data_IF_684437766430
#
_entry.id   IF_684437766430
#
_cell.length_a   1.000
_cell.length_b   1.000
_cell.length_c   1.000
_cell.angle_alpha   90.00
_cell.angle_beta   90.00
_cell.angle_gamma   90.00
#
_symmetry.space_group_name_H-M   'P 1'
#
loop_
_entity.id
_entity.type
_entity.pdbx_description
1 polymer ?
#
# COMPACT_ATOMS: atom_id res chain seq x y z
N UNK A 1 -19.15 2.29 -12.47
CA UNK A 1 -18.38 2.42 -10.74
C UNK A 1 -16.88 2.32 -11.49
N UNK A 2 -16.40 3.12 -10.60
CA UNK A 2 -15.02 3.32 -10.50
C UNK A 2 -14.56 2.02 -9.19
N UNK A 3 -13.38 1.96 -9.80
CA UNK A 3 -12.52 0.71 -8.24
C UNK A 3 -12.42 1.53 -7.47
N UNK A 4 -12.54 3.46 -7.23
CA UNK A 4 -12.33 3.69 -5.92
C UNK A 4 -13.44 3.83 -5.28
N UNK A 5 -14.76 3.88 -6.17
CA UNK A 5 -16.14 3.79 -5.59
C UNK A 5 -16.12 2.56 -4.61
N UNK A 6 -16.16 1.52 -5.76
CA UNK A 6 -16.35 0.34 -5.29
C UNK A 6 -15.46 0.20 -3.45
N UNK A 7 -14.41 0.76 -3.69
CA UNK A 7 -13.42 0.05 -2.14
C UNK A 7 -13.95 0.99 -1.07
N UNK A 8 -14.62 2.45 -1.08
CA UNK A 8 -15.14 3.14 -0.29
C UNK A 8 -16.26 2.18 0.42
N UNK A 9 -17.27 1.67 -0.42
CA UNK A 9 -19.02 0.90 -0.41
C UNK A 9 -18.32 -0.16 0.20
N UNK A 10 -17.45 -1.17 0.09
CA UNK A 10 -16.98 -2.04 0.85
C UNK A 10 -16.65 -1.63 2.52
N UNK A 11 -15.67 -0.98 2.34
CA UNK A 11 -15.54 -0.29 3.77
C UNK A 11 -16.81 0.12 4.74
N UNK A 12 -17.33 1.23 4.13
CA UNK A 12 -19.08 1.52 4.61
C UNK A 12 -19.54 0.58 4.89
N UNK A 13 -19.47 -0.49 4.32
CA UNK A 13 -20.64 -1.99 4.48
C UNK A 13 -20.30 -2.50 5.27
N UNK A 14 -18.78 -2.60 5.95
CA UNK A 14 -18.23 -3.65 7.08
C UNK A 14 -17.77 -2.41 8.41
N UNK A 15 -18.26 -0.82 8.37
CA UNK A 15 -18.00 -0.40 8.97
C UNK A 15 -16.29 0.16 9.32
N UNK A 16 -15.89 -0.43 8.14
CA UNK A 16 -13.69 -0.38 8.65
C UNK A 16 -13.75 0.82 8.07
N UNK A 17 -12.56 1.87 8.77
CA UNK A 17 -12.26 2.92 8.24
C UNK A 17 -10.23 2.47 7.82
N UNK A 18 -9.73 3.54 6.65
CA UNK A 18 -8.79 3.17 6.29
C UNK A 18 -7.68 4.53 6.46
N UNK A 19 -6.48 4.52 6.82
CA UNK A 19 -5.41 5.44 6.23
C UNK A 19 -4.39 4.62 5.21
N UNK A 20 -3.22 5.48 4.53
CA UNK A 20 -2.35 5.51 3.67
C UNK A 20 -0.96 6.17 4.00
N UNK A 21 -0.07 5.06 4.03
CA UNK A 21 1.20 5.64 3.74
C UNK A 21 2.18 5.82 2.71
N UNK A 22 2.27 6.68 2.06
CA UNK A 22 2.95 7.41 0.91
C UNK A 22 4.07 7.68 0.41
N UNK A 23 4.90 7.41 -0.54
CA UNK A 23 6.20 7.80 -0.69
C UNK A 23 6.18 8.45 -2.27
N UNK A 24 6.75 7.20 -3.10
CA UNK A 24 6.49 7.59 -4.46
C UNK A 24 5.18 8.54 -4.81
N UNK A 25 3.95 7.62 -4.79
CA UNK A 25 2.65 8.32 -4.98
C UNK A 25 2.89 9.98 -4.71
N UNK A 26 3.05 10.34 -3.84
CA UNK A 26 3.13 11.93 -3.45
C UNK A 26 1.88 12.39 -2.87
N UNK A 27 0.91 11.46 -2.31
CA UNK A 27 -0.12 11.44 -2.28
C UNK A 27 -1.08 11.78 -3.36
N UNK A 28 -0.78 10.84 -4.07
CA UNK A 28 -2.46 10.57 -5.16
C UNK A 28 -3.50 9.65 -4.58
N UNK A 29 -2.53 8.83 -3.95
CA UNK A 29 -3.77 7.89 -3.31
C UNK A 29 -4.77 8.34 -2.45
N UNK A 30 -4.39 9.51 -1.87
CA UNK A 30 -5.13 9.88 -0.80
C UNK A 30 -6.04 10.88 -1.30
N UNK A 31 -5.25 11.69 -2.68
CA UNK A 31 -6.31 12.45 -3.19
C UNK A 31 -7.00 11.87 -4.10
N UNK A 32 -6.73 10.50 -4.36
CA UNK A 32 -8.20 9.82 -5.05
C UNK A 32 -9.15 9.70 -4.26
N UNK A 33 -9.06 8.97 -3.08
CA UNK A 33 -9.67 8.39 -1.99
C UNK A 33 -10.50 10.07 -1.40
N UNK A 34 -9.99 11.28 -1.46
CA UNK A 34 -10.88 12.17 -0.85
C UNK A 34 -11.89 13.14 -1.77
N UNK A 35 -11.35 12.86 -2.78
CA UNK A 35 -12.20 12.91 -4.17
C UNK A 35 -13.81 12.48 -4.13
N UNK A 36 -13.88 11.18 -3.21
CA UNK A 36 -15.60 10.58 -2.95
C UNK A 36 -16.02 11.90 -1.97
N UNK A 37 -17.53 11.47 -2.39
CA UNK A 37 -18.09 12.18 -1.78
C UNK A 37 -18.42 11.30 -0.27
N UNK A 38 -18.59 11.46 1.11
CA UNK A 38 -18.74 10.70 1.85
C UNK A 38 -17.55 10.28 2.60
N UNK A 39 -16.14 10.56 1.61
CA UNK A 39 -14.98 9.90 2.24
C UNK A 39 -14.80 10.34 3.76
N UNK A 40 -14.59 11.33 4.10
CA UNK A 40 -14.63 11.18 5.73
C UNK A 40 -15.08 10.06 7.15
N UNK A 41 -16.20 9.90 6.35
CA UNK A 41 -16.62 8.59 7.06
C UNK A 41 -16.03 7.29 7.07
N UNK A 42 -15.05 6.83 6.20
CA UNK A 42 -14.11 5.98 6.01
C UNK A 42 -12.90 6.41 6.44
N UNK A 43 -12.50 7.34 5.43
CA UNK A 43 -11.01 7.58 5.40
C UNK A 43 -10.44 8.57 6.66
N UNK A 44 -9.28 8.23 7.19
CA UNK A 44 -9.03 9.10 8.68
C UNK A 44 -7.67 9.87 8.48
N UNK A 45 -7.23 9.57 7.02
CA UNK A 45 -5.84 10.49 6.70
C UNK A 45 -5.03 9.61 5.91
N UNK A 46 -3.96 10.23 5.74
CA UNK A 46 -1.99 9.55 5.52
C UNK A 46 -1.36 10.48 5.20
N UNK A 47 -0.13 10.27 5.29
CA UNK A 47 1.27 10.55 5.42
C UNK A 47 2.05 10.05 4.29
N UNK A 48 2.79 11.64 3.70
CA UNK A 48 3.17 11.38 2.33
C UNK A 48 4.92 11.28 3.32
N UNK A 49 5.15 9.88 3.15
CA UNK A 49 6.59 9.68 4.07
C UNK A 49 7.91 9.91 2.77
N UNK A 50 7.85 10.60 2.02
CA UNK A 50 8.91 10.99 0.73
C UNK A 50 10.58 10.96 1.19
N UNK A 51 10.66 10.92 2.12
CA UNK A 51 11.77 11.33 2.63
C UNK A 51 12.21 9.84 3.73
N UNK A 52 13.72 9.62 3.97
CA UNK A 52 13.91 8.74 4.46
C UNK A 52 13.81 9.25 6.46
N UNK A 53 13.79 10.71 6.56
CA UNK A 53 13.42 10.93 8.01
C UNK A 53 11.73 10.83 8.04
N UNK A 54 11.49 11.73 7.02
CA UNK A 54 9.61 11.06 7.55
C UNK A 54 9.33 9.82 7.27
N UNK A 55 10.26 8.98 7.34
CA UNK A 55 9.35 7.56 7.69
C UNK A 55 9.98 7.09 8.65
N UNK A 56 11.36 7.67 9.17
CA UNK A 56 11.85 6.94 10.70
C UNK A 56 10.83 7.99 11.53
N UNK A 57 10.68 9.34 11.26
CA UNK A 57 10.00 10.07 12.29
C UNK A 57 7.96 10.17 12.34
N UNK A 58 7.48 9.95 11.07
CA UNK A 58 5.92 10.01 10.93
C UNK A 58 5.48 8.65 10.86
N UNK A 59 6.06 7.80 10.25
CA UNK A 59 5.66 6.19 10.51
C UNK A 59 6.60 5.50 11.49
N UNK A 60 7.37 5.73 12.02
CA UNK A 60 8.08 4.70 13.24
C UNK A 60 8.81 3.99 12.67
N UNK A 61 9.28 3.89 11.17
CA UNK A 61 9.87 2.93 10.81
C UNK A 61 11.35 3.07 11.79
N UNK A 62 12.19 1.34 11.80
CA UNK A 62 13.12 1.93 12.89
C UNK A 62 14.75 1.90 11.80
N UNK A 63 14.98 2.34 12.42
CA UNK A 63 16.44 3.09 11.79
C UNK A 63 17.33 2.36 11.55
N UNK A 64 17.54 0.79 12.11
CA UNK A 64 18.07 -0.55 11.78
C UNK A 64 17.39 -1.57 10.44
N UNK A 65 16.20 -1.09 10.28
CA UNK A 65 15.69 -1.51 9.17
C UNK A 65 15.92 -0.57 7.50
N UNK A 66 15.93 0.85 7.74
CA UNK A 66 16.60 1.41 6.78
C UNK A 66 17.93 1.26 6.58
N UNK A 67 19.23 0.97 7.38
CA UNK A 67 20.33 0.78 7.42
C UNK A 67 20.72 -0.18 6.70
N UNK A 68 20.01 -1.45 7.23
CA UNK A 68 20.02 -2.73 6.56
C UNK A 68 19.58 -2.93 5.38
N UNK A 69 18.34 -2.67 5.50
CA UNK A 69 17.60 -2.90 3.77
C UNK A 69 17.45 -2.08 3.02
N UNK A 70 17.31 -0.52 3.32
CA UNK A 70 17.76 0.29 2.34
C UNK A 70 15.79 1.09 2.43
N UNK A 71 16.43 2.20 2.08
CA UNK A 71 14.85 3.29 1.96
C UNK A 71 13.87 2.53 0.47
N UNK A 72 14.08 1.97 -0.44
CA UNK A 72 13.17 1.43 -0.96
C UNK A 72 13.76 -0.58 -1.19
N UNK A 73 13.50 -0.69 0.13
CA UNK A 73 12.89 -2.15 0.23
C UNK A 73 11.78 -2.51 0.90
N UNK A 74 12.04 -4.22 0.74
CA UNK A 74 10.42 -5.10 0.98
C UNK A 74 10.09 -4.62 2.34
N UNK A 75 11.28 -4.93 3.24
CA UNK A 75 10.98 -4.33 4.82
C UNK A 75 11.02 -3.18 4.95
N UNK A 76 11.53 -1.61 4.38
CA UNK A 76 10.66 -0.67 4.66
C UNK A 76 9.50 -0.51 4.11
N UNK A 77 9.00 -1.24 3.14
CA UNK A 77 7.52 -0.88 3.04
C UNK A 77 6.51 -1.63 3.89
N UNK A 78 7.15 -2.50 4.53
CA UNK A 78 6.14 -3.63 5.53
C UNK A 78 6.08 -2.66 6.99
N UNK A 79 6.98 -1.86 7.33
CA UNK A 79 7.16 -0.98 8.22
C UNK A 79 6.80 0.03 8.11
N UNK A 80 6.34 0.09 7.02
CA UNK A 80 5.22 1.45 6.93
C UNK A 80 3.59 0.98 7.49
N UNK A 81 3.64 -0.11 7.02
CA UNK A 81 2.68 -0.86 7.39
C UNK A 81 2.27 -1.10 9.12
N UNK A 82 0.87 -0.95 9.75
CA UNK A 82 0.96 -0.80 10.97
C UNK A 82 1.77 -2.05 11.69
N UNK A 83 2.68 -1.35 12.58
CA UNK A 83 3.58 -2.49 13.22
C UNK A 83 3.50 -3.16 14.66
N UNK A 84 1.99 -2.62 15.27
CA UNK A 84 1.22 -3.57 16.04
C UNK A 84 0.68 -4.74 15.86
N UNK A 85 0.89 -5.08 14.62
CA UNK A 85 0.35 -6.70 14.50
C UNK A 85 1.54 -7.44 14.14
N UNK A 86 2.87 -6.67 13.82
CA UNK A 86 3.95 -7.37 13.88
C UNK A 86 4.59 -7.82 15.26
N UNK A 87 4.41 -6.66 15.90
CA UNK A 87 4.50 -6.98 17.42
C UNK A 87 3.71 -7.47 18.15
N UNK A 88 2.45 -7.77 17.63
CA UNK A 88 1.54 -8.78 18.42
C UNK A 88 1.38 -10.44 17.72
N UNK A 89 1.99 -10.43 16.58
CA UNK A 89 2.63 -11.77 15.96
C UNK A 89 3.80 -12.02 16.83
N UNK A 90 4.84 -10.94 17.41
CA UNK A 90 6.21 -11.73 17.69
C UNK A 90 5.75 -12.35 18.86
N UNK A 91 4.95 -10.91 19.79
CA UNK A 91 4.57 -11.65 21.32
C UNK A 91 3.97 -12.80 21.64
N UNK A 92 3.22 -13.47 20.97
CA UNK A 92 2.59 -14.69 20.84
C UNK A 92 3.28 -15.65 20.10
N UNK A 93 4.70 -15.45 19.87
CA UNK A 93 5.33 -16.45 19.08
C UNK A 93 5.08 -17.39 17.87
N UNK A 94 4.21 -16.14 17.34
CA UNK A 94 4.42 -17.14 15.78
C UNK A 94 5.85 -16.89 14.82
N UNK A 95 6.29 -18.03 13.90
CA UNK A 95 7.07 -17.83 13.23
C UNK A 95 7.02 -17.28 11.63
N UNK A 96 8.07 -17.04 11.39
CA UNK A 96 8.14 -15.91 10.58
C UNK A 96 7.00 -16.23 8.90
N UNK A 97 6.88 -17.32 8.69
CA UNK A 97 6.27 -18.04 7.47
C UNK A 97 4.80 -17.90 8.21
N UNK A 98 4.39 -18.18 9.42
CA UNK A 98 2.88 -17.57 9.38
C UNK A 98 2.60 -16.51 9.71
N UNK A 99 3.71 -15.12 10.47
CA UNK A 99 3.39 -13.84 10.55
C UNK A 99 3.31 -13.50 9.20
N UNK A 100 3.99 -14.19 8.00
CA UNK A 100 4.01 -14.05 6.67
C UNK A 100 2.37 -14.10 6.12
N UNK A 101 1.80 -15.10 6.73
CA UNK A 101 0.80 -15.68 5.85
C UNK A 101 -0.34 -14.88 6.32
N UNK A 102 -0.35 -14.51 7.39
CA UNK A 102 -1.39 -14.31 8.43
C UNK A 102 -1.18 -12.69 8.80
N UNK A 103 -0.89 -12.00 8.94
CA UNK A 103 -0.55 -10.41 9.09
C UNK A 103 -0.34 -9.80 7.68
N UNK A 104 1.01 -10.62 7.12
CA UNK A 104 1.84 -9.43 5.57
C UNK A 104 0.71 -9.87 4.27
N UNK A 105 0.20 -11.34 4.17
CA UNK A 105 0.03 -11.60 2.80
C UNK A 105 -1.51 -10.79 2.95
N UNK A 106 -2.29 -11.04 4.02
CA UNK A 106 -4.07 -10.61 4.12
C UNK A 106 -3.65 -8.60 4.05
N UNK A 107 -2.62 -8.44 4.61
CA UNK A 107 -2.22 -7.04 5.02
C UNK A 107 -1.92 -6.07 3.64
N UNK A 108 -1.32 -6.97 2.47
CA UNK A 108 -0.86 -6.80 1.49
C UNK A 108 -1.32 -7.03 0.17
N UNK A 109 -2.64 -7.64 0.19
CA UNK A 109 -3.81 -8.58 -0.66
C UNK A 109 -4.10 -7.49 -1.98
N UNK A 110 -4.44 -6.45 -1.45
CA UNK A 110 -4.84 -5.36 -2.28
C UNK A 110 -3.89 -4.84 -2.64
N UNK A 111 -2.72 -4.29 -2.07
CA UNK A 111 -1.79 -3.79 -2.88
C UNK A 111 -1.02 -4.56 -3.98
N UNK A 112 -0.81 -6.17 -3.80
CA UNK A 112 -0.54 -7.02 -4.67
C UNK A 112 -1.54 -7.23 -5.82
N UNK A 113 -3.05 -7.28 -5.53
CA UNK A 113 -3.81 -7.34 -6.85
C UNK A 113 -4.04 -6.29 -7.86
N UNK A 114 -3.73 -4.98 -7.12
CA UNK A 114 -3.69 -3.89 -7.83
C UNK A 114 -2.79 -3.27 -8.48
N UNK A 115 -1.24 -3.97 -8.03
CA UNK A 115 0.37 -4.31 -8.49
C UNK A 115 -0.17 -4.94 -10.16
N UNK A 116 -0.37 -6.28 -9.92
CA UNK A 116 -0.74 -7.05 -11.13
C UNK A 116 -1.14 -6.64 -12.16
N UNK A 117 -2.84 -5.54 -11.68
CA UNK A 117 -3.15 -5.32 -12.96
C UNK A 117 -2.89 -4.10 -13.70
N UNK A 118 -1.99 -2.82 -12.95
CA UNK A 118 -1.05 -1.71 -13.47
C UNK A 118 -0.45 -2.63 -14.29
N UNK A 119 0.59 -3.64 -13.74
CA UNK A 119 1.64 -4.43 -14.71
C UNK A 119 1.16 -4.79 -15.86
N UNK A 120 -0.21 -5.48 -15.30
CA UNK A 120 -0.58 -5.98 -16.59
C UNK A 120 -1.30 -5.32 -17.85
N UNK A 121 -1.75 -3.74 -17.25
CA UNK A 121 -2.10 -2.90 -18.58
C UNK A 121 -1.03 -2.28 -18.76
N UNK A 122 0.28 -1.95 -18.41
CA UNK A 122 1.31 -1.66 -18.97
C UNK A 122 2.20 -2.54 -20.06
N UNK A 123 1.87 -3.44 -19.89
CA UNK A 123 2.48 -4.62 -20.42
C UNK A 123 1.55 -4.47 -21.96
N UNK A 124 0.30 -4.83 -21.87
CA UNK A 124 -0.66 -4.84 -23.11
C UNK A 124 -0.41 -3.69 -23.47
N UNK A 125 -0.01 -2.65 -22.92
CA UNK A 125 -0.26 -1.38 -23.66
C UNK A 125 1.41 -0.81 -24.26
N UNK A 126 2.15 -1.34 -23.85
CA UNK A 126 3.49 -1.36 -24.73
C UNK A 126 3.54 -2.71 -25.57
N UNK A 127 2.33 -3.65 -25.97
CA UNK A 127 2.57 -5.21 -27.22
C UNK A 127 1.18 -4.10 -27.84
N UNK A 128 0.39 -3.81 -27.56
CA UNK A 128 -0.59 -2.74 -28.31
C UNK A 128 0.50 -1.47 -29.26
N UNK A 129 0.77 -0.82 -28.37
CA UNK A 129 1.59 -0.35 -29.18
C UNK A 129 2.55 -0.61 -29.90
N UNK A 130 3.52 -1.27 -29.69
CA UNK A 130 4.93 -2.30 -30.53
C UNK A 130 4.06 -2.41 -32.04
N UNK A 131 2.85 -3.44 -31.42
CA UNK A 131 2.32 -3.73 -32.89
C UNK A 131 1.39 -2.69 -33.83
N UNK A 132 0.72 -1.86 -33.35
CA UNK A 132 0.27 -0.76 -34.51
C UNK A 132 1.21 -0.20 -35.10
N UNK A 133 2.88 0.17 -34.34
CA UNK A 133 3.56 0.83 -35.15
C UNK A 133 4.71 0.20 -35.42
N UNK A 134 5.05 -1.25 -34.99
CA UNK A 134 6.00 -2.23 -35.50
C UNK A 134 5.05 -2.94 -37.01
N UNK A 135 4.07 -2.76 -37.39
CA UNK A 135 3.26 -2.63 -38.29
C UNK A 135 3.73 -2.44 -39.93
N UNK A 136 4.98 -2.60 -40.49
CA UNK A 136 5.68 -2.41 -41.57
C UNK A 136 6.24 -3.44 -41.74
#
# INVERSE_FOLDING_TARGET
MNYTDRVIELLRQRGETVSVAESLTGGSLSKALTDIEGASHIFLGGVIAYSAASKLHDLDVPQDVIDSAGVYSKETALAMADARLYEAAAALGASRRRTFFTVTLPGAKYGVISAAFVVFTLVITDFGIAKVIGGR
#
